data_IF_334874102538
#
_entry.id   IF_334874102538
#
_cell.length_a   1.000
_cell.length_b   1.000
_cell.length_c   1.000
_cell.angle_alpha   90.00
_cell.angle_beta   90.00
_cell.angle_gamma   90.00
#
_symmetry.space_group_name_H-M   'P 1'
#
loop_
_entity.id
_entity.type
_entity.pdbx_description
1 polymer ?
#
# COMPACT_ATOMS: atom_id res chain seq x y z
N UNK A 1 10.01 -25.84 19.66
CA UNK A 1 11.41 -26.35 18.73
C UNK A 1 10.30 -26.12 17.41
N UNK A 2 11.01 -25.36 16.03
CA UNK A 2 10.70 -24.98 15.14
C UNK A 2 11.08 -26.10 14.01
N UNK A 3 9.93 -26.16 13.07
CA UNK A 3 10.81 -27.15 11.47
C UNK A 3 10.77 -26.15 10.27
N UNK A 4 11.40 -26.50 9.54
CA UNK A 4 11.68 -25.43 8.70
C UNK A 4 11.95 -26.78 7.28
N UNK A 5 11.17 -26.33 6.30
CA UNK A 5 11.16 -26.66 4.86
C UNK A 5 11.56 -25.96 3.95
N UNK A 6 12.49 -26.14 2.99
CA UNK A 6 12.74 -25.33 1.87
C UNK A 6 11.59 -26.22 1.32
N UNK A 7 11.69 -25.50 -0.77
CA UNK A 7 10.63 -25.57 -1.63
C UNK A 7 11.31 -26.71 -2.44
N UNK A 8 12.43 -27.51 -2.05
CA UNK A 8 12.93 -28.76 -2.67
C UNK A 8 12.75 -29.79 -1.75
N UNK A 9 11.82 -30.03 -0.39
CA UNK A 9 11.21 -30.46 0.65
C UNK A 9 12.78 -31.01 1.42
N UNK A 10 13.73 -30.43 1.60
CA UNK A 10 14.67 -30.21 2.75
C UNK A 10 14.22 -30.24 3.89
N UNK A 11 13.72 -30.71 5.19
CA UNK A 11 13.33 -30.81 6.30
C UNK A 11 14.55 -30.37 7.30
N UNK A 12 14.19 -29.53 8.20
CA UNK A 12 15.25 -29.33 9.25
C UNK A 12 14.68 -28.85 10.58
N UNK A 13 15.10 -29.26 11.79
CA UNK A 13 13.90 -28.65 12.85
C UNK A 13 15.43 -27.69 13.39
N UNK A 14 14.74 -26.60 14.08
CA UNK A 14 15.45 -25.87 14.86
C UNK A 14 15.32 -25.64 16.55
N UNK A 15 16.68 -24.93 17.19
CA UNK A 15 16.07 -24.37 18.68
C UNK A 15 16.15 -22.86 18.53
N UNK A 16 14.96 -22.32 18.46
CA UNK A 16 14.65 -20.69 18.22
C UNK A 16 14.43 -19.99 19.67
N UNK A 17 15.06 -18.63 19.29
CA UNK A 17 14.61 -17.92 20.72
C UNK A 17 13.47 -16.61 20.59
N UNK A 18 12.56 -16.41 21.08
CA UNK A 18 11.60 -15.45 21.11
C UNK A 18 10.57 -15.09 19.97
N UNK A 19 9.88 -17.00 20.25
CA UNK A 19 9.20 -17.56 19.22
C UNK A 19 7.87 -16.45 19.53
N UNK A 20 6.65 -15.72 18.64
CA UNK A 20 5.94 -15.13 19.27
C UNK A 20 4.71 -15.43 17.91
N UNK A 21 3.61 -15.77 17.72
CA UNK A 21 2.93 -15.98 16.93
C UNK A 21 1.83 -15.14 17.22
N UNK A 22 1.37 -13.74 16.45
CA UNK A 22 0.06 -13.02 16.24
C UNK A 22 -0.65 -13.15 15.37
N UNK A 23 -1.79 -13.21 15.98
CA UNK A 23 -3.09 -13.51 15.20
C UNK A 23 -3.80 -12.08 15.37
N UNK A 24 -4.26 -11.96 14.35
CA UNK A 24 -5.43 -10.02 14.01
C UNK A 24 -6.73 -10.64 13.10
N UNK A 25 -6.98 -9.65 14.13
CA UNK A 25 -9.09 -10.45 13.05
C UNK A 25 -8.71 -9.28 11.45
N UNK A 26 -8.97 -10.30 10.71
CA UNK A 26 -9.43 -9.77 9.08
C UNK A 26 -7.82 -9.47 8.86
N UNK A 27 -6.69 -10.19 8.90
CA UNK A 27 -5.65 -10.16 8.74
C UNK A 27 -4.90 -11.51 8.82
N UNK A 28 -3.54 -11.51 8.13
CA UNK A 28 -2.52 -12.41 7.78
C UNK A 28 -2.10 -12.89 9.15
N UNK A 29 -1.67 -14.18 9.77
CA UNK A 29 -1.42 -14.10 11.06
C UNK A 29 0.42 -13.73 10.55
N UNK A 30 1.19 -13.69 11.80
CA UNK A 30 2.60 -13.40 11.68
C UNK A 30 3.06 -13.85 12.97
N UNK A 31 4.36 -15.14 12.26
CA UNK A 31 5.55 -15.74 13.47
C UNK A 31 6.70 -14.81 13.34
N UNK A 32 7.24 -14.17 14.45
CA UNK A 32 8.21 -13.90 14.91
C UNK A 32 8.76 -14.82 15.56
N UNK A 33 10.88 -14.94 14.95
CA UNK A 33 11.84 -14.99 16.25
C UNK A 33 13.04 -15.16 15.93
N UNK A 34 14.23 -15.46 16.75
CA UNK A 34 15.73 -15.25 16.49
C UNK A 34 15.81 -16.41 16.25
N UNK A 35 17.20 -16.88 15.60
CA UNK A 35 17.86 -17.61 15.12
C UNK A 35 19.30 -17.61 14.86
N UNK A 36 20.13 -18.18 16.32
CA UNK A 36 21.52 -18.13 15.58
C UNK A 36 21.94 -18.95 14.97
N UNK A 37 23.30 -19.17 14.35
CA UNK A 37 23.90 -19.67 13.63
C UNK A 37 24.80 -20.56 14.34
N UNK A 38 24.54 -21.80 15.31
CA UNK A 38 24.94 -22.80 16.10
C UNK A 38 25.29 -23.67 15.56
N UNK A 39 25.71 -25.00 15.97
CA UNK A 39 26.22 -26.09 15.23
C UNK A 39 24.54 -26.64 15.17
N UNK A 40 23.94 -26.87 16.11
CA UNK A 40 22.51 -27.41 16.49
C UNK A 40 21.51 -27.15 15.54
N UNK A 41 21.22 -25.78 14.96
CA UNK A 41 20.77 -25.27 13.94
C UNK A 41 21.47 -25.14 12.39
N UNK A 42 22.75 -25.31 12.43
CA UNK A 42 23.14 -25.17 11.10
C UNK A 42 22.47 -25.58 9.85
N UNK A 43 21.90 -26.71 10.06
CA UNK A 43 21.31 -26.86 8.72
C UNK A 43 19.72 -26.06 8.33
N UNK A 44 19.21 -25.78 9.32
CA UNK A 44 18.11 -24.54 9.50
C UNK A 44 18.06 -23.32 9.22
N UNK A 45 19.47 -23.44 9.49
CA UNK A 45 19.86 -22.00 9.49
C UNK A 45 20.09 -21.94 7.96
N UNK A 46 21.17 -22.79 7.27
CA UNK A 46 20.94 -22.53 5.65
C UNK A 46 19.48 -22.59 5.10
N UNK A 47 18.50 -23.04 5.92
CA UNK A 47 17.22 -23.23 5.09
C UNK A 47 16.61 -21.88 5.01
N UNK A 48 17.28 -20.90 5.47
CA UNK A 48 16.62 -19.27 5.70
C UNK A 48 16.55 -18.38 4.75
N UNK A 49 15.98 -19.21 3.50
CA UNK A 49 15.90 -18.64 2.35
C UNK A 49 14.24 -18.37 1.34
N UNK A 50 13.96 -17.75 0.67
CA UNK A 50 12.69 -17.32 0.26
C UNK A 50 11.96 -18.65 -0.06
N UNK A 51 10.63 -18.81 0.28
CA UNK A 51 9.91 -19.41 0.27
C UNK A 51 9.60 -20.47 1.05
N UNK A 52 10.91 -20.93 2.09
CA UNK A 52 10.72 -21.73 2.62
C UNK A 52 9.50 -21.58 3.88
N UNK A 53 8.63 -22.93 4.57
CA UNK A 53 7.94 -23.01 5.11
C UNK A 53 8.47 -23.10 6.25
N UNK A 54 7.79 -22.60 7.40
CA UNK A 54 8.12 -23.07 9.20
C UNK A 54 6.68 -23.23 9.81
N UNK A 55 6.85 -24.29 10.27
CA UNK A 55 6.00 -25.14 11.20
C UNK A 55 6.20 -24.99 12.32
N UNK A 56 5.11 -24.50 13.43
CA UNK A 56 5.15 -24.21 14.51
C UNK A 56 4.29 -25.51 15.10
N UNK A 57 5.12 -26.72 15.78
CA UNK A 57 4.30 -27.51 16.33
C UNK A 57 3.36 -27.55 17.43
N UNK A 58 3.64 -26.34 18.35
CA UNK A 58 2.31 -26.75 18.97
C UNK A 58 1.14 -25.77 18.94
N UNK A 59 1.00 -24.97 17.62
CA UNK A 59 -0.17 -24.65 16.96
C UNK A 59 -0.72 -25.17 15.89
N UNK A 60 0.47 -26.26 15.00
CA UNK A 60 -0.18 -26.62 13.78
C UNK A 60 -0.21 -25.50 12.78
N UNK A 61 0.24 -24.13 12.71
CA UNK A 61 0.14 -23.52 12.13
C UNK A 61 1.17 -23.10 11.15
N UNK A 62 1.35 -22.68 9.93
CA UNK A 62 2.06 -22.35 9.19
C UNK A 62 2.56 -21.66 8.56
N UNK A 63 3.78 -20.72 8.09
CA UNK A 63 4.55 -19.97 8.10
C UNK A 63 4.99 -19.84 6.62
N UNK A 64 5.21 -18.98 6.42
CA UNK A 64 6.67 -19.03 5.04
C UNK A 64 7.30 -17.42 5.48
N UNK A 65 8.65 -17.45 5.26
CA UNK A 65 9.69 -16.09 5.31
C UNK A 65 9.07 -15.01 4.63
N UNK A 66 9.37 -13.70 5.31
CA UNK A 66 8.78 -12.73 4.50
C UNK A 66 10.27 -11.89 4.61
N UNK A 67 10.63 -11.39 6.35
CA UNK A 67 11.70 -10.94 6.05
C UNK A 67 12.70 -11.79 6.78
N UNK A 68 14.19 -11.21 6.62
CA UNK A 68 15.32 -12.44 7.19
C UNK A 68 16.71 -11.43 7.63
N UNK A 69 16.74 -10.45 8.52
CA UNK A 69 17.44 -9.62 9.09
C UNK A 69 18.56 -10.19 9.67
N UNK A 70 19.55 -9.47 9.46
CA UNK A 70 21.14 -10.42 9.88
C UNK A 70 21.60 -9.20 10.83
N UNK A 71 22.51 -9.90 11.79
CA UNK A 71 23.38 -9.38 12.82
C UNK A 71 24.51 -10.30 13.19
N UNK A 72 25.44 -9.30 13.51
CA UNK A 72 26.70 -10.40 14.16
C UNK A 72 26.45 -10.45 15.49
N UNK A 73 27.14 -11.48 16.39
CA UNK A 73 26.59 -11.38 18.12
C UNK A 73 27.82 -12.50 18.12
N UNK A 74 29.03 -11.33 19.12
CA UNK A 74 29.75 -12.08 19.42
C UNK A 74 30.60 -12.90 18.13
N UNK A 75 30.75 -14.41 18.38
CA UNK A 75 31.27 -15.53 17.19
C UNK A 75 29.91 -15.97 16.29
N UNK A 76 29.33 -16.01 16.84
CA UNK A 76 28.04 -15.89 16.16
C UNK A 76 26.93 -14.95 15.15
N UNK A 77 26.23 -15.94 13.99
CA UNK A 77 25.62 -14.67 13.17
C UNK A 77 24.36 -15.25 13.72
N UNK A 78 23.77 -14.02 13.95
CA UNK A 78 22.27 -13.96 14.03
C UNK A 78 21.25 -13.74 13.42
N UNK A 79 19.79 -14.01 13.22
CA UNK A 79 18.56 -13.87 12.14
C UNK A 79 17.76 -13.39 13.15
N UNK A 80 17.38 -12.53 12.66
CA UNK A 80 15.68 -11.78 12.97
C UNK A 80 14.41 -12.31 12.13
N UNK A 81 13.70 -13.25 12.34
CA UNK A 81 13.17 -13.48 11.51
C UNK A 81 11.53 -12.62 11.40
N UNK A 82 10.87 -12.81 10.38
CA UNK A 82 9.61 -12.11 10.54
C UNK A 82 9.01 -13.26 8.83
N UNK A 83 8.02 -14.16 9.74
CA UNK A 83 7.42 -14.98 8.55
C UNK A 83 5.91 -14.52 8.64
N UNK A 84 4.94 -14.57 7.41
CA UNK A 84 3.37 -14.26 7.44
C UNK A 84 3.03 -16.04 7.33
N UNK A 85 1.86 -15.75 7.76
CA UNK A 85 1.00 -17.39 7.54
C UNK A 85 0.88 -17.87 6.21
N UNK A 86 0.94 -18.83 6.21
CA UNK A 86 0.59 -19.63 4.72
C UNK A 86 -0.43 -19.17 3.94
N UNK A 87 -1.16 -18.80 4.26
CA UNK A 87 -2.95 -18.37 3.51
C UNK A 87 -1.75 -16.77 2.67
N UNK A 88 -1.27 -15.92 3.10
CA UNK A 88 -0.79 -15.36 2.14
C UNK A 88 0.16 -15.47 0.65
N UNK A 89 0.43 -17.00 0.24
CA UNK A 89 0.54 -17.86 -0.75
C UNK A 89 -0.58 -17.60 -2.08
N UNK A 90 -1.83 -17.01 -1.31
CA UNK A 90 -3.19 -16.47 -1.99
C UNK A 90 -2.61 -15.56 -2.77
N UNK A 91 -1.73 -14.36 -2.45
CA UNK A 91 -1.38 -13.16 -3.36
C UNK A 91 -0.15 -14.01 -4.54
N UNK A 92 0.05 -14.90 -4.49
CA UNK A 92 1.26 -15.66 -5.79
C UNK A 92 0.01 -16.18 -6.99
N UNK A 93 -1.39 -15.70 -6.81
CA UNK A 93 -2.24 -15.85 -7.86
C UNK A 93 -3.04 -14.56 -8.38
N UNK A 94 -2.52 -14.10 -10.02
CA UNK A 94 -3.14 -12.92 -10.33
C UNK A 94 -4.23 -13.68 -11.20
N UNK A 95 -5.18 -12.94 -10.98
CA UNK A 95 -6.38 -13.49 -12.23
C UNK A 95 -6.57 -11.78 -13.02
N UNK A 96 -6.58 -12.70 -14.29
CA UNK A 96 -6.36 -11.34 -15.34
C UNK A 96 -7.94 -11.34 -15.70
N UNK A 97 -8.79 -12.04 -15.96
CA UNK A 97 -9.96 -11.94 -15.75
C UNK A 97 -10.91 -11.16 -15.01
N UNK A 98 -11.97 -10.79 -15.44
CA UNK A 98 -13.10 -10.19 -14.60
C UNK A 98 -14.70 -10.79 -14.42
N UNK A 99 -15.35 -10.73 -13.45
CA UNK A 99 -16.69 -10.82 -13.30
C UNK A 99 -17.19 -9.61 -13.48
N UNK A 100 -18.12 -9.86 -13.78
CA UNK A 100 -19.26 -8.16 -14.62
C UNK A 100 -20.67 -8.08 -13.49
N UNK A 101 -21.28 -7.31 -13.33
CA UNK A 101 -22.89 -6.95 -12.76
C UNK A 101 -22.51 -8.02 -11.37
N UNK A 102 -24.19 -8.44 -10.51
CA UNK A 102 -24.61 -8.83 -9.88
C UNK A 102 -23.62 -10.57 -9.59
N UNK A 103 -22.97 -10.34 -8.78
CA UNK A 103 -22.45 -12.04 -8.61
C UNK A 103 -22.98 -12.53 -6.53
N UNK A 104 -22.65 -13.83 -6.47
CA UNK A 104 -23.19 -14.17 -5.30
C UNK A 104 -21.57 -14.49 -4.37
N UNK A 105 -20.99 -14.20 -3.40
CA UNK A 105 -19.86 -13.99 -2.76
C UNK A 105 -19.03 -15.37 -2.86
N UNK A 106 -19.93 -17.11 -3.13
CA UNK A 106 -19.50 -18.04 -3.76
C UNK A 106 -18.72 -17.87 -4.95
N UNK A 107 -19.53 -17.37 -5.92
CA UNK A 107 -18.84 -16.79 -7.31
C UNK A 107 -17.82 -16.37 -7.26
N UNK A 108 -17.60 -15.33 -6.50
CA UNK A 108 -16.68 -14.33 -6.25
C UNK A 108 -15.51 -15.14 -5.47
N UNK A 109 -15.59 -15.82 -4.65
CA UNK A 109 -14.67 -16.84 -3.76
C UNK A 109 -14.52 -18.14 -5.10
N UNK A 110 -15.15 -18.82 -5.51
CA UNK A 110 -14.69 -19.51 -6.17
C UNK A 110 -13.92 -19.24 -7.30
N UNK A 111 -14.06 -17.99 -7.92
CA UNK A 111 -13.18 -17.15 -8.71
C UNK A 111 -11.69 -16.99 -8.46
N UNK A 112 -11.94 -16.28 -7.40
CA UNK A 112 -10.23 -16.06 -6.90
C UNK A 112 -9.55 -17.54 -6.22
N UNK A 113 -10.19 -18.60 -6.02
CA UNK A 113 -9.47 -19.33 -5.15
C UNK A 113 -9.07 -20.42 -6.46
N UNK A 114 -9.78 -20.30 -7.86
CA UNK A 114 -9.42 -21.28 -8.63
C UNK A 114 -7.72 -21.57 -8.72
N UNK A 115 -7.80 -22.92 -8.74
CA UNK A 115 -6.70 -23.54 -8.71
C UNK A 115 -5.05 -23.24 -7.63
N UNK A 116 -5.74 -22.50 -6.75
CA UNK A 116 -4.86 -22.32 -6.04
C UNK A 116 -4.59 -23.03 -4.43
N UNK A 117 -5.24 -23.89 -4.40
CA UNK A 117 -5.60 -24.86 -3.43
C UNK A 117 -6.44 -24.50 -2.16
N UNK A 118 -6.84 -23.22 -1.92
CA UNK A 118 -6.92 -23.11 -0.94
C UNK A 118 -8.41 -23.27 -1.18
N UNK A 119 -9.10 -23.03 0.12
CA UNK A 119 -10.77 -23.76 0.33
C UNK A 119 -11.55 -22.92 1.33
N UNK A 120 -12.81 -22.72 1.33
CA UNK A 120 -13.18 -21.75 2.40
C UNK A 120 -14.75 -22.49 3.13
N UNK A 121 -15.09 -21.74 3.94
CA UNK A 121 -16.75 -22.47 4.34
C UNK A 121 -17.31 -20.98 4.96
N UNK A 122 -18.47 -20.93 4.08
CA UNK A 122 -19.21 -19.67 4.86
C UNK A 122 -20.10 -20.19 6.03
N UNK A 123 -20.05 -19.24 7.01
CA UNK A 123 -20.95 -19.44 8.17
C UNK A 123 -22.11 -18.87 8.69
N UNK A 124 -22.32 -17.89 7.47
CA UNK A 124 -23.70 -17.45 7.59
C UNK A 124 -23.95 -17.35 5.65
N UNK A 125 -24.95 -16.58 5.75
CA UNK A 125 -25.70 -16.28 4.23
C UNK A 125 -25.44 -14.29 3.87
N UNK A 126 -24.96 -14.64 2.91
CA UNK A 126 -25.16 -13.29 2.09
C UNK A 126 -25.52 -13.06 0.91
N UNK A 127 -25.95 -11.97 0.52
CA UNK A 127 -26.65 -10.96 -0.44
C UNK A 127 -25.96 -11.03 -1.45
N UNK A 128 -26.51 -11.21 -2.77
CA UNK A 128 -25.56 -11.16 -4.25
C UNK A 128 -24.75 -9.23 -3.92
N UNK A 129 -23.76 -9.51 -4.56
CA UNK A 129 -22.87 -8.40 -4.37
C UNK A 129 -22.87 -7.61 -5.90
N UNK A 130 -23.42 -6.03 -6.05
CA UNK A 130 -23.38 -5.55 -7.23
C UNK A 130 -21.97 -4.54 -7.24
N UNK A 131 -21.48 -4.92 -8.47
CA UNK A 131 -19.89 -4.37 -8.41
C UNK A 131 -20.51 -3.39 -9.12
N UNK A 132 -19.30 -1.98 -8.59
CA UNK A 132 -19.41 -1.11 -9.29
C UNK A 132 -18.37 -0.78 -10.31
N UNK A 133 -17.72 -1.63 -10.64
CA UNK A 133 -16.73 -1.92 -11.67
C UNK A 133 -16.40 -3.49 -11.53
N UNK A 134 -15.53 -3.96 -13.08
CA UNK A 134 -15.41 -5.59 -13.02
C UNK A 134 -14.61 -5.86 -11.88
N UNK A 135 -15.19 -6.67 -11.40
CA UNK A 135 -14.25 -7.71 -10.21
C UNK A 135 -13.01 -8.89 -10.66
N UNK A 136 -11.91 -8.40 -10.59
CA UNK A 136 -10.81 -9.28 -10.87
C UNK A 136 -9.73 -8.61 -11.06
N UNK A 137 -8.61 -8.71 -11.97
CA UNK A 137 -7.95 -8.14 -12.68
C UNK A 137 -6.74 -7.51 -11.39
N UNK A 138 -6.39 -8.59 -10.63
CA UNK A 138 -5.93 -8.16 -9.35
C UNK A 138 -5.38 -9.90 -8.73
N UNK A 139 -4.69 -9.46 -7.69
CA UNK A 139 -4.18 -10.51 -6.57
C UNK A 139 -5.22 -10.80 -5.88
N UNK A 140 -5.39 -12.53 -5.61
CA UNK A 140 -6.23 -12.99 -5.28
C UNK A 140 -6.66 -12.71 -3.76
N UNK A 141 -5.74 -12.26 -2.92
CA UNK A 141 -5.80 -11.88 -1.55
C UNK A 141 -6.18 -10.54 -1.39
N UNK A 142 -5.41 -9.85 -2.12
CA UNK A 142 -6.11 -8.41 -2.31
C UNK A 142 -7.59 -8.05 -3.27
N UNK A 143 -7.86 -8.88 -3.85
CA UNK A 143 -9.32 -9.14 -4.04
C UNK A 143 -10.07 -9.53 -3.04
N UNK A 144 -10.03 -10.64 -2.05
CA UNK A 144 -10.35 -11.31 -1.05
C UNK A 144 -10.71 -9.91 -0.02
N UNK A 145 -9.70 -10.03 0.34
CA UNK A 145 -9.48 -8.79 1.65
C UNK A 145 -9.51 -6.98 0.98
N UNK A 146 -9.47 -6.77 0.27
CA UNK A 146 -9.73 -5.18 -0.07
C UNK A 146 -10.63 -4.73 -1.03
N UNK A 147 -11.67 -5.91 -1.26
CA UNK A 147 -13.11 -5.68 -2.05
C UNK A 147 -14.02 -6.54 -1.40
N UNK A 148 -13.86 -7.69 -1.73
CA UNK A 148 -14.89 -8.49 -0.92
C UNK A 148 -15.05 -8.24 -0.10
N UNK A 149 -14.29 -8.56 1.40
CA UNK A 149 -14.45 -8.35 2.96
C UNK A 149 -14.94 -6.94 2.94
N UNK A 150 -14.24 -5.85 2.89
CA UNK A 150 -15.05 -4.59 2.87
C UNK A 150 -15.77 -4.09 1.98
N UNK A 151 -16.36 -4.92 0.90
CA UNK A 151 -17.61 -4.60 0.40
C UNK A 151 -18.99 -5.18 0.69
N UNK A 152 -18.73 -6.78 1.34
CA UNK A 152 -19.63 -7.55 1.52
C UNK A 152 -19.58 -7.42 3.62
N UNK A 153 -18.99 -6.70 3.78
CA UNK A 153 -19.23 -6.74 5.05
C UNK A 153 -19.20 -7.74 6.27
N UNK A 154 -17.39 -8.59 5.67
CA UNK A 154 -17.40 -9.83 6.54
C UNK A 154 -16.47 -10.19 7.09
N UNK A 155 -16.30 -10.78 7.84
CA UNK A 155 -15.25 -11.02 8.85
C UNK A 155 -14.79 -12.57 8.21
N UNK A 156 -12.93 -12.39 8.49
CA UNK A 156 -12.57 -13.64 8.03
C UNK A 156 -11.29 -14.12 8.91
N UNK A 157 -11.23 -15.54 8.79
CA UNK A 157 -10.20 -15.81 9.55
C UNK A 157 -9.37 -17.47 8.75
N UNK A 158 -8.16 -17.23 8.53
CA UNK A 158 -7.55 -18.12 8.10
C UNK A 158 -6.97 -19.45 8.97
N UNK A 159 -7.27 -20.46 8.69
CA UNK A 159 -6.72 -21.76 9.35
C UNK A 159 -5.61 -22.61 7.74
N UNK A 160 -4.40 -21.91 7.96
CA UNK A 160 -3.51 -22.33 6.85
C UNK A 160 -4.18 -21.79 5.35
N UNK A 161 -4.41 -23.18 4.87
CA UNK A 161 -5.18 -22.83 3.49
C UNK A 161 -6.45 -22.88 3.44
N UNK A 162 -7.07 -22.65 4.20
CA UNK A 162 -8.94 -22.48 4.49
C UNK A 162 -9.71 -21.35 5.39
N UNK A 163 -10.07 -20.64 4.31
CA UNK A 163 -10.91 -19.47 4.87
C UNK A 163 -11.89 -19.61 5.81
N UNK A 164 -12.27 -19.41 6.91
CA UNK A 164 -13.10 -19.36 7.29
C UNK A 164 -14.33 -17.74 7.41
N UNK A 165 -15.29 -17.54 6.71
CA UNK A 165 -15.80 -16.69 6.88
C UNK A 165 -17.18 -16.39 7.40
N UNK A 166 -17.41 -15.03 8.03
CA UNK A 166 -18.66 -14.56 8.84
C UNK A 166 -19.28 -13.39 8.53
N UNK A 167 -19.95 -12.92 9.23
CA UNK A 167 -20.53 -11.92 9.04
C UNK A 167 -19.85 -11.08 10.09
N UNK A 168 -19.62 -11.43 11.00
CA UNK A 168 -18.94 -10.78 12.00
C UNK A 168 -18.22 -11.91 13.01
N UNK A 169 -16.75 -11.73 13.23
CA UNK A 169 -16.40 -12.82 14.39
C UNK A 169 -16.48 -12.26 15.80
N UNK A 170 -16.81 -13.53 16.57
CA UNK A 170 -16.56 -13.19 18.03
C UNK A 170 -17.74 -12.82 18.52
N UNK A 171 -17.77 -13.57 20.09
CA UNK A 171 -19.14 -13.20 20.88
C UNK A 171 -19.04 -12.23 21.79
N UNK A 172 -19.82 -11.34 22.37
CA UNK A 172 -20.45 -10.52 22.91
C UNK A 172 -20.33 -11.72 24.62
N UNK A 173 -20.02 -10.57 25.48
CA UNK A 173 -19.62 -10.78 27.36
C UNK A 173 -18.83 -11.88 27.61
N UNK A 174 -17.32 -12.29 27.04
CA UNK A 174 -16.28 -12.80 26.87
C UNK A 174 -15.19 -12.88 28.14
N UNK A 175 -15.24 -11.33 28.33
CA UNK A 175 -14.16 -11.08 28.98
C UNK A 175 -14.87 -10.07 30.16
N UNK A 176 -14.00 -9.83 31.55
CA UNK A 176 -13.87 -8.67 32.35
C UNK A 176 -12.84 -8.36 32.79
N UNK A 177 -11.99 -7.74 32.31
CA UNK A 177 -10.43 -7.17 32.86
C UNK A 177 -10.34 -5.82 33.52
N UNK A 178 -10.04 -6.30 34.48
CA UNK A 178 -9.88 -5.43 35.78
C UNK A 178 -8.12 -4.52 35.90
N UNK A 179 -8.05 -3.31 35.95
CA UNK A 179 -6.56 -3.09 35.68
C UNK A 179 -6.62 -3.11 37.47
N UNK A 180 -5.08 -3.51 38.11
CA UNK A 180 -5.05 -4.27 39.44
C UNK A 180 -5.40 -4.74 39.91
N UNK A 181 -6.50 -5.74 39.19
CA UNK A 181 -7.27 -6.92 39.63
C UNK A 181 -7.50 -8.27 39.19
N UNK A 182 -8.12 -8.26 37.78
CA UNK A 182 -7.62 -9.64 37.03
C UNK A 182 -6.53 -9.09 36.22
N UNK A 183 -6.24 -8.42 35.54
CA UNK A 183 -5.07 -8.11 35.41
C UNK A 183 -4.15 -7.39 35.89
N UNK A 184 -2.46 -7.06 35.50
CA UNK A 184 -1.79 -6.40 36.20
C UNK A 184 -1.66 -4.73 35.89
N UNK A 185 -2.24 -4.70 34.31
CA UNK A 185 -2.00 -2.94 34.04
C UNK A 185 -2.41 -3.23 32.51
N UNK A 186 -3.92 -2.30 32.36
CA UNK A 186 -3.71 -1.96 30.57
C UNK A 186 -3.10 -1.11 30.39
N UNK A 187 -2.41 -1.14 29.03
CA UNK A 187 -1.57 0.01 28.67
C UNK A 187 -2.42 0.53 27.46
N UNK A 188 -2.41 1.68 27.32
CA UNK A 188 -2.90 2.99 26.14
C UNK A 188 -2.25 3.30 25.20
N UNK A 189 -2.43 3.37 23.88
CA UNK A 189 -1.93 4.33 22.88
C UNK A 189 -3.14 5.24 22.00
N UNK A 190 -3.11 6.50 22.09
CA UNK A 190 -4.15 7.38 21.12
C UNK A 190 -3.72 7.87 20.24
N UNK A 191 -4.21 8.17 18.96
CA UNK A 191 -3.86 8.32 17.61
C UNK A 191 -4.45 9.34 17.28
N UNK A 192 -4.32 11.09 17.03
CA UNK A 192 -5.69 12.06 16.91
C UNK A 192 -5.00 12.47 15.25
N UNK A 193 -4.24 12.05 14.94
CA UNK A 193 -3.20 12.09 13.41
C UNK A 193 -4.20 11.91 12.33
N UNK A 194 -5.05 10.66 12.06
CA UNK A 194 -6.31 10.61 11.41
C UNK A 194 -7.48 11.29 11.44
N UNK A 195 -8.02 12.50 12.40
CA UNK A 195 -9.25 12.58 12.56
C UNK A 195 -9.22 13.87 11.64
N UNK A 196 -10.61 13.37 11.33
CA UNK A 196 -11.59 14.29 9.98
C UNK A 196 -12.58 14.60 10.14
N UNK A 197 -13.33 15.79 10.47
CA UNK A 197 -14.98 16.02 11.06
C UNK A 197 -15.38 16.53 9.57
N UNK A 198 -15.17 16.76 8.90
CA UNK A 198 -16.07 16.79 7.37
C UNK A 198 -15.25 15.96 6.20
N UNK A 199 -16.40 15.33 5.41
CA UNK A 199 -15.99 15.09 4.18
C UNK A 199 -17.15 15.39 2.97
N UNK A 200 -16.42 15.09 1.60
CA UNK A 200 -17.54 16.03 1.10
C UNK A 200 -17.17 14.46 -0.17
N UNK A 201 -17.97 14.36 -1.19
CA UNK A 201 -17.87 13.50 -2.18
C UNK A 201 -19.32 13.60 -3.31
N UNK A 202 -18.90 12.49 -4.32
CA UNK A 202 -20.09 12.56 -5.39
C UNK A 202 -20.06 10.77 -6.17
N UNK A 203 -21.10 10.65 -6.62
CA UNK A 203 -21.35 9.49 -7.17
C UNK A 203 -21.21 9.29 -8.49
N UNK A 204 -21.66 8.66 -9.24
CA UNK A 204 -21.45 8.41 -10.71
C UNK A 204 -21.54 9.71 -11.90
N UNK A 205 -20.33 9.79 -12.82
CA UNK A 205 -21.20 10.99 -13.16
C UNK A 205 -21.43 10.35 -14.63
N UNK A 206 -21.63 11.47 -15.18
CA UNK A 206 -22.71 11.56 -16.82
C UNK A 206 -21.60 11.53 -17.58
N UNK A 207 -21.69 11.84 -19.07
CA UNK A 207 -21.03 11.19 -20.60
C UNK A 207 -20.02 12.68 -20.31
N UNK A 208 -20.60 13.81 -19.59
CA UNK A 208 -19.82 14.76 -19.90
C UNK A 208 -18.84 15.58 -18.65
N UNK A 209 -19.06 14.15 -17.50
CA UNK A 209 -18.27 14.52 -16.20
C UNK A 209 -19.03 15.34 -15.22
N UNK A 210 -19.95 15.16 -15.40
CA UNK A 210 -20.81 16.05 -14.20
C UNK A 210 -21.25 15.09 -13.11
N UNK A 211 -21.17 15.22 -12.24
CA UNK A 211 -22.32 13.59 -11.25
C UNK A 211 -23.29 14.05 -11.30
N UNK A 212 -23.63 12.85 -11.14
CA UNK A 212 -25.42 12.45 -11.19
C UNK A 212 -25.63 12.80 -9.49
N UNK A 213 -25.10 12.65 -8.54
CA UNK A 213 -25.60 13.14 -7.25
C UNK A 213 -24.23 13.47 -6.44
N UNK A 214 -23.92 14.14 -5.34
CA UNK A 214 -23.04 14.55 -4.30
C UNK A 214 -23.64 14.78 -3.85
N UNK A 215 -22.60 14.29 -2.29
CA UNK A 215 -23.34 15.00 -0.71
C UNK A 215 -22.13 15.43 0.06
N UNK A 216 -21.83 16.25 1.23
CA UNK A 216 -21.29 16.54 2.23
C UNK A 216 -22.23 16.25 2.99
N UNK A 217 -20.89 16.20 4.46
CA UNK A 217 -21.06 15.67 5.55
C UNK A 217 -20.27 16.16 7.27
N UNK A 218 -20.75 16.69 7.78
CA UNK A 218 -20.48 17.67 9.32
C UNK A 218 -20.29 16.73 10.03
N UNK A 219 -19.48 16.08 10.79
CA UNK A 219 -19.58 15.42 11.96
C UNK A 219 -20.14 16.66 13.11
N UNK A 220 -21.03 16.11 14.39
CA UNK A 220 -21.07 16.61 15.57
C UNK A 220 -19.80 17.13 16.48
N UNK A 221 -18.74 16.50 16.01
CA UNK A 221 -17.09 16.34 16.66
C UNK A 221 -16.86 17.93 15.95
N UNK A 222 -17.00 18.47 15.00
CA UNK A 222 -16.32 19.54 14.56
C UNK A 222 -16.44 20.81 15.65
N UNK A 223 -17.54 20.26 16.38
CA UNK A 223 -17.82 21.51 17.54
C UNK A 223 -16.53 21.58 18.35
N UNK A 224 -15.75 20.76 18.57
CA UNK A 224 -14.84 20.01 19.69
C UNK A 224 -13.24 20.21 19.03
N UNK A 225 -13.19 19.28 17.93
CA UNK A 225 -11.83 19.67 16.94
C UNK A 225 -11.92 20.33 16.12
N UNK A 226 -12.86 20.94 15.54
CA UNK A 226 -12.93 22.10 14.72
C UNK A 226 -13.49 21.25 12.87
N UNK A 227 -13.44 22.01 12.00
CA UNK A 227 -13.61 21.80 10.36
C UNK A 227 -12.56 20.91 10.06
N UNK A 228 -12.45 20.01 9.96
CA UNK A 228 -10.78 19.51 9.31
C UNK A 228 -11.70 18.40 8.00
N UNK A 229 -11.32 18.95 7.16
CA UNK A 229 -11.27 17.83 5.77
C UNK A 229 -10.80 16.29 5.51
N UNK A 230 -11.74 15.42 5.30
CA UNK A 230 -11.18 14.37 4.91
C UNK A 230 -11.35 14.24 3.24
N UNK A 231 -10.35 13.46 3.04
CA UNK A 231 -10.16 13.09 1.38
C UNK A 231 -11.39 12.76 0.37
N UNK A 232 -11.71 13.67 -0.50
CA UNK A 232 -12.77 13.65 -1.52
C UNK A 232 -13.35 12.15 -1.79
N UNK A 233 -13.93 11.56 -2.18
CA UNK A 233 -14.75 10.44 -2.30
C UNK A 233 -15.87 10.50 -3.44
N UNK A 234 -14.91 9.82 -4.61
CA UNK A 234 -15.86 9.76 -5.82
C UNK A 234 -16.30 7.85 -6.03
N UNK A 235 -17.08 7.92 -5.99
CA UNK A 235 -17.63 6.49 -6.04
C UNK A 235 -18.76 6.40 -7.32
N UNK A 236 -18.76 5.80 -8.17
CA UNK A 236 -19.34 5.56 -9.34
C UNK A 236 -20.92 4.29 -9.27
N UNK A 237 -21.27 3.89 -7.78
CA UNK A 237 -21.73 3.29 -7.35
C UNK A 237 -23.22 3.70 -7.44
N UNK A 238 -22.56 4.68 -6.54
CA UNK A 238 -24.08 5.45 -5.90
C UNK A 238 -24.57 6.45 -6.92
N UNK A 239 -25.81 6.54 -7.49
CA UNK A 239 -26.87 7.28 -8.32
C UNK A 239 -27.97 7.68 -7.45
N UNK A 240 -28.37 7.72 -6.06
CA UNK A 240 -28.75 8.23 -5.04
C UNK A 240 -28.16 9.10 -3.72
N UNK A 241 -27.91 10.14 -3.73
CA UNK A 241 -28.22 10.86 -2.34
C UNK A 241 -28.05 10.52 -1.41
N UNK A 242 -28.82 9.57 -0.79
CA UNK A 242 -29.06 9.28 0.77
C UNK A 242 -27.83 8.19 0.82
N UNK A 243 -27.94 6.93 -0.32
CA UNK A 243 -26.46 6.26 0.03
C UNK A 243 -25.77 6.71 0.37
N UNK A 244 -25.32 7.34 -1.04
CA UNK A 244 -23.72 8.33 -0.76
C UNK A 244 -23.59 9.12 0.43
N UNK A 245 -24.69 9.68 0.68
CA UNK A 245 -24.36 10.69 2.33
C UNK A 245 -23.64 9.30 3.75
N UNK A 246 -25.11 8.34 3.19
CA UNK A 246 -24.78 7.08 4.69
C UNK A 246 -23.39 6.66 4.34
N UNK A 247 -22.77 6.43 3.08
CA UNK A 247 -21.71 5.86 2.31
C UNK A 247 -20.29 7.03 2.85
N UNK A 248 -20.32 8.23 2.87
CA UNK A 248 -19.62 9.32 3.60
C UNK A 248 -19.52 9.37 5.23
N UNK A 249 -20.82 9.26 5.56
CA UNK A 249 -21.12 8.86 6.99
C UNK A 249 -20.08 7.62 7.69
N UNK A 250 -19.53 6.65 7.22
CA UNK A 250 -19.47 5.67 7.51
C UNK A 250 -17.66 5.84 7.16
N UNK A 251 -16.91 6.47 6.33
CA UNK A 251 -15.86 6.52 6.07
C UNK A 251 -15.02 7.95 7.07
N UNK A 252 -15.69 8.78 7.45
CA UNK A 252 -15.16 9.91 8.42
C UNK A 252 -14.57 9.10 9.85
N UNK A 253 -13.50 9.43 10.09
CA UNK A 253 -12.30 9.09 11.46
C UNK A 253 -12.63 10.48 12.30
N UNK A 254 -14.17 10.89 12.84
CA UNK A 254 -14.25 11.58 14.14
C UNK A 254 -14.15 11.71 15.40
N UNK A 255 -13.49 10.28 15.49
CA UNK A 255 -12.95 9.77 16.89
C UNK A 255 -11.56 9.48 16.91
N UNK A 256 -10.81 9.32 17.95
CA UNK A 256 -9.23 9.00 18.27
C UNK A 256 -9.07 7.46 17.58
N UNK A 257 -7.97 6.76 17.34
CA UNK A 257 -7.56 5.93 17.04
C UNK A 257 -7.10 5.43 18.02
N UNK A 258 -7.88 4.44 19.36
CA UNK A 258 -7.25 4.17 20.28
C UNK A 258 -6.87 2.37 20.16
N UNK A 259 -5.77 2.11 20.80
CA UNK A 259 -5.48 0.64 21.29
C UNK A 259 -5.17 0.55 22.22
N UNK A 260 -5.51 -0.18 23.05
CA UNK A 260 -5.26 -0.70 24.33
C UNK A 260 -4.31 -2.30 24.49
N UNK A 261 -3.66 -2.32 24.81
CA UNK A 261 -3.03 -3.43 25.29
C UNK A 261 -3.02 -4.15 26.92
N UNK A 262 -3.33 -5.36 27.13
CA UNK A 262 -3.08 -6.45 27.97
C UNK A 262 -2.15 -7.62 27.88
N UNK A 263 -1.43 -7.53 28.70
CA UNK A 263 -0.37 -8.60 28.76
C UNK A 263 -0.78 -9.34 30.08
N UNK A 264 -0.45 -10.59 30.04
CA UNK A 264 -0.43 -11.73 30.94
C UNK A 264 0.32 -12.12 31.35
N UNK A 265 0.79 -12.19 32.30
CA UNK A 265 1.07 -13.04 33.59
C UNK A 265 0.11 -14.34 33.97
N UNK A 266 -1.06 -13.81 34.40
CA UNK A 266 -1.78 -14.10 34.97
C UNK A 266 -3.79 -15.03 34.57
N UNK A 267 -3.43 -14.32 33.46
CA UNK A 267 -4.95 -14.33 32.95
C UNK A 267 -5.85 -15.97 33.04
N UNK A 268 -5.73 -16.91 32.96
CA UNK A 268 -6.18 -18.30 32.72
C UNK A 268 -6.07 -18.48 34.42
N UNK A 269 -5.19 -17.98 35.47
CA UNK A 269 -6.02 -18.31 37.04
C UNK A 269 -6.79 -17.11 37.37
N UNK A 270 -7.27 -15.85 37.16
CA UNK A 270 -7.41 -14.99 37.12
C UNK A 270 -9.56 -15.19 36.67
N UNK A 271 -9.41 -16.30 35.71
CA UNK A 271 -10.47 -16.15 34.77
C UNK A 271 -11.16 -17.56 35.12
N UNK A 272 -10.52 -18.34 36.10
CA UNK A 272 -10.65 -20.02 36.19
C UNK A 272 -11.87 -20.40 36.13
N UNK A 273 -13.18 -19.25 36.32
CA UNK A 273 -14.40 -19.56 36.31
C UNK A 273 -15.45 -19.60 34.65
N UNK A 274 -14.30 -18.98 33.78
CA UNK A 274 -14.89 -18.96 32.56
C UNK A 274 -14.43 -20.15 31.55
N UNK A 275 -15.10 -21.05 31.73
CA UNK A 275 -14.51 -21.88 31.13
C UNK A 275 -14.11 -22.24 29.75
N UNK A 276 -14.37 -21.00 28.88
CA UNK A 276 -14.32 -20.81 27.40
C UNK A 276 -13.02 -19.77 27.23
N UNK A 277 -11.85 -20.36 26.58
CA UNK A 277 -10.99 -19.41 25.79
C UNK A 277 -11.29 -18.06 24.98
N UNK A 278 -10.90 -16.99 25.16
CA UNK A 278 -11.36 -16.11 24.22
C UNK A 278 -10.46 -16.06 23.29
N UNK A 279 -10.87 -15.62 21.90
CA UNK A 279 -10.23 -15.51 20.79
C UNK A 279 -10.13 -14.62 19.95
N UNK A 280 -9.67 -13.95 19.16
CA UNK A 280 -9.61 -12.74 18.51
C UNK A 280 -11.25 -12.65 17.32
N UNK A 281 -11.79 -11.68 17.99
CA UNK A 281 -12.79 -11.15 17.77
C UNK A 281 -13.56 -10.83 18.65
N UNK A 282 -13.62 -11.86 20.05
CA UNK A 282 -14.71 -11.57 21.06
C UNK A 282 -14.74 -10.11 21.30
N UNK A 283 -15.74 -9.82 22.13
CA UNK A 283 -15.93 -8.46 23.07
C UNK A 283 -15.97 -9.22 24.27
N UNK A 284 -15.90 -7.85 25.00
CA UNK A 284 -15.59 -7.64 26.62
C UNK A 284 -15.83 -6.45 26.65
N UNK A 285 -15.77 -6.32 28.65
CA UNK A 285 -15.27 -5.02 29.42
C UNK A 285 -13.86 -4.86 29.87
N UNK A 286 -13.23 -4.13 29.69
CA UNK A 286 -12.03 -3.18 30.30
C UNK A 286 -12.41 -2.52 31.38
N UNK A 287 -11.80 -2.13 32.83
CA UNK A 287 -12.42 -1.91 33.67
C UNK A 287 -10.81 -0.92 34.13
N UNK A 288 -10.94 0.36 33.84
CA UNK A 288 -9.47 1.19 34.48
C UNK A 288 -9.54 1.27 35.86
N UNK A 289 -8.56 1.82 36.43
CA UNK A 289 -7.97 2.08 37.40
C UNK A 289 -9.43 3.36 38.15
N UNK A 290 -9.81 4.19 37.23
CA UNK A 290 -10.70 5.17 37.74
C UNK A 290 -12.21 5.01 37.51
N UNK A 291 -12.29 3.35 37.48
CA UNK A 291 -13.80 3.24 37.07
C UNK A 291 -14.63 3.05 35.76
N UNK A 292 -13.47 3.56 34.53
CA UNK A 292 -14.01 3.42 33.50
C UNK A 292 -14.55 2.65 32.48
N UNK A 293 -15.53 1.87 32.30
CA UNK A 293 -16.33 1.02 31.34
C UNK A 293 -16.21 1.08 30.19
N UNK A 294 -15.48 -0.13 29.63
CA UNK A 294 -15.65 0.33 28.14
C UNK A 294 -15.86 -0.94 27.87
N UNK A 295 -16.41 -1.02 26.86
CA UNK A 295 -16.61 -2.61 25.74
C UNK A 295 -15.61 -2.49 24.80
N UNK A 296 -14.61 -3.29 24.54
CA UNK A 296 -13.74 -3.47 23.30
C UNK A 296 -13.93 -4.77 22.78
N UNK A 297 -13.60 -5.10 21.68
CA UNK A 297 -13.48 -5.88 21.18
C UNK A 297 -11.69 -6.45 21.06
N UNK A 298 -11.70 -7.98 21.07
CA UNK A 298 -9.66 -8.13 20.78
C UNK A 298 -10.03 -8.38 19.64
N UNK A 299 -8.80 -7.43 18.89
CA UNK A 299 -8.37 -7.27 17.26
C UNK A 299 -6.62 -8.22 17.75
N UNK A 300 -6.01 -8.75 18.20
CA UNK A 300 -5.45 -9.29 17.91
C UNK A 300 -4.93 -10.04 19.18
N UNK A 301 -4.31 -11.28 19.01
CA UNK A 301 -3.46 -12.04 20.10
C UNK A 301 -2.25 -12.69 19.47
N UNK A 302 -1.11 -12.56 20.59
CA UNK A 302 -0.29 -12.46 20.33
C UNK A 302 0.33 -13.85 21.76
N UNK A 303 0.86 -14.60 20.83
CA UNK A 303 1.01 -16.04 21.66
C UNK A 303 2.42 -16.45 21.63
N UNK A 304 3.12 -17.13 23.05
CA UNK A 304 4.17 -17.38 23.04
C UNK A 304 4.63 -18.95 23.41
N UNK A 305 4.10 -19.88 21.68
CA UNK A 305 3.94 -21.30 21.97
C UNK A 305 4.93 -22.06 22.72
N UNK A 306 6.44 -21.39 22.65
CA UNK A 306 7.58 -22.14 23.21
C UNK A 306 7.90 -21.57 24.89
N UNK A 307 6.94 -20.53 25.29
CA UNK A 307 7.29 -19.89 26.42
C UNK A 307 6.10 -19.57 26.96
N UNK A 308 4.87 -20.80 27.24
CA UNK A 308 3.87 -20.79 27.91
C UNK A 308 4.03 -19.91 29.19
N UNK A 309 4.97 -19.44 30.16
CA UNK A 309 4.78 -18.82 30.93
C UNK A 309 4.71 -17.43 30.87
N UNK A 310 5.31 -16.92 30.05
CA UNK A 310 5.29 -15.11 29.35
C UNK A 310 4.14 -14.99 29.20
N UNK A 311 2.74 -16.02 29.35
CA UNK A 311 1.20 -15.89 28.97
C UNK A 311 1.34 -15.35 27.71
N UNK A 312 0.04 -14.58 27.72
CA UNK A 312 -0.02 -14.00 26.07
C UNK A 312 -0.96 -12.47 26.10
N UNK A 313 -0.38 -11.66 25.23
CA UNK A 313 -0.53 -10.20 24.83
C UNK A 313 -2.32 -9.77 24.29
N UNK A 314 -2.87 -9.47 24.86
CA UNK A 314 -4.18 -9.35 23.67
C UNK A 314 -4.26 -7.67 23.81
N UNK A 315 -4.71 -7.55 22.23
CA UNK A 315 -4.89 -6.18 21.52
C UNK A 315 -6.78 -5.62 21.51
N UNK A 316 -6.38 -4.61 21.66
CA UNK A 316 -7.75 -4.27 21.89
C UNK A 316 -7.95 -2.94 20.78
N UNK A 317 -9.14 -2.24 20.26
CA UNK A 317 -9.62 -1.02 19.77
C UNK A 317 -9.45 -0.99 18.53
N UNK A 318 -9.79 0.09 17.87
CA UNK A 318 -10.13 0.57 16.43
C UNK A 318 -8.99 1.24 15.42
N UNK A 319 -7.59 1.12 16.21
CA UNK A 319 -6.50 1.00 15.62
C UNK A 319 -6.03 0.01 14.89
N UNK A 320 -6.46 0.29 13.42
CA UNK A 320 -5.50 -1.37 12.78
C UNK A 320 -3.91 -0.56 12.02
N UNK A 321 -3.04 -1.24 13.03
CA UNK A 321 -1.79 -0.84 12.66
C UNK A 321 -1.17 -2.36 12.08
N UNK A 322 -1.42 -2.04 10.46
CA UNK A 322 -0.51 -4.05 9.95
C UNK A 322 0.49 -3.93 8.93
N UNK A 323 1.23 -4.26 8.78
CA UNK A 323 2.56 -4.01 7.79
C UNK A 323 1.40 -4.29 6.30
N UNK A 324 1.02 -5.40 6.73
CA UNK A 324 0.17 -5.63 5.22
C UNK A 324 -0.52 -4.67 4.65
N UNK A 325 -1.42 -3.82 5.53
CA UNK A 325 -2.23 -2.74 5.39
C UNK A 325 -1.03 -1.79 4.79
N UNK A 326 -0.13 -1.33 5.47
CA UNK A 326 0.84 -0.26 4.90
C UNK A 326 1.14 -0.48 3.81
N UNK A 327 1.47 -2.02 3.59
CA UNK A 327 2.51 -2.20 2.07
C UNK A 327 1.27 -2.42 1.42
N UNK A 328 -0.02 -2.72 1.44
CA UNK A 328 -1.19 -2.80 0.39
C UNK A 328 -1.46 -0.95 0.24
N UNK A 329 -1.40 -0.21 1.37
CA UNK A 329 -1.49 1.28 1.03
C UNK A 329 -0.78 1.53 0.05
N UNK A 330 0.48 1.51 0.53
CA UNK A 330 1.82 2.08 -0.49
C UNK A 330 1.90 1.22 -2.28
N UNK A 331 1.03 0.02 -1.83
CA UNK A 331 1.01 -0.13 -3.28
C UNK A 331 0.08 0.46 -4.55
N UNK A 332 -0.92 0.50 -3.28
CA UNK A 332 -2.75 1.13 -3.88
C UNK A 332 -1.84 3.03 -4.25
N UNK A 333 -1.09 3.25 -3.76
CA UNK A 333 -0.44 4.78 -3.88
C UNK A 333 0.51 4.74 -4.92
N UNK A 334 1.49 3.81 -4.94
CA UNK A 334 2.37 3.61 -6.39
C UNK A 334 0.93 3.18 -7.66
N UNK A 335 0.08 1.98 -7.26
CA UNK A 335 -0.52 2.12 -8.19
C UNK A 335 -1.40 2.90 -9.48
N UNK A 336 -2.38 4.24 -8.30
CA UNK A 336 -2.86 5.01 -8.08
C UNK A 336 -2.22 6.45 -9.27
N UNK A 337 -0.84 6.29 -8.80
CA UNK A 337 0.22 7.42 -8.94
C UNK A 337 0.52 6.92 -10.57
N UNK A 338 0.84 5.41 -10.75
CA UNK A 338 0.88 5.13 -12.04
C UNK A 338 0.00 5.54 -13.18
N UNK A 339 -1.36 5.30 -12.66
CA UNK A 339 -2.12 5.30 -13.47
C UNK A 339 -2.59 6.48 -14.13
N UNK A 340 -2.19 7.61 -13.12
CA UNK A 340 -1.85 8.99 -13.13
C UNK A 340 -1.19 9.89 -14.19
N UNK A 341 0.01 9.10 -14.25
CA UNK A 341 0.89 8.98 -15.04
C UNK A 341 0.91 8.42 -16.73
N UNK A 342 -0.18 7.71 -16.80
CA UNK A 342 -0.11 7.17 -17.51
C UNK A 342 -1.33 7.73 -18.60
N UNK A 343 -1.84 8.48 -17.42
CA UNK A 343 -3.30 9.44 -18.66
C UNK A 343 -2.60 10.56 -18.47
N UNK A 344 -1.45 11.29 -17.95
CA UNK A 344 -0.89 12.89 -18.30
C UNK A 344 -0.17 12.01 -19.63
N UNK A 345 0.45 11.20 -20.17
CA UNK A 345 1.20 10.86 -20.80
C UNK A 345 0.24 10.66 -22.33
N UNK A 346 -0.61 10.06 -22.28
CA UNK A 346 -1.95 9.90 -22.75
C UNK A 346 -2.41 11.91 -23.67
N UNK A 347 -2.56 12.69 -22.51
CA UNK A 347 -2.75 13.76 -23.11
C UNK A 347 -1.80 14.58 -23.36
N UNK A 348 -0.50 14.35 -22.91
CA UNK A 348 0.98 14.96 -23.45
C UNK A 348 0.76 14.80 -25.32
N UNK A 349 0.27 12.96 -25.39
CA UNK A 349 0.18 12.63 -26.98
C UNK A 349 -0.77 12.74 -27.83
N UNK A 350 -1.83 13.41 -26.91
CA UNK A 350 -3.23 14.24 -27.96
C UNK A 350 -2.49 15.68 -28.28
N UNK A 351 -2.22 16.26 -27.25
CA UNK A 351 -1.41 17.58 -27.60
C UNK A 351 -0.46 17.92 -28.35
N UNK A 352 0.35 17.12 -28.84
CA UNK A 352 1.79 16.82 -29.35
C UNK A 352 1.05 16.45 -30.79
N UNK A 353 -0.65 15.53 -31.14
CA UNK A 353 -0.85 15.42 -32.66
C UNK A 353 -1.75 16.92 -33.07
N UNK A 354 -2.03 17.42 -31.81
CA UNK A 354 -2.86 18.99 -32.32
C UNK A 354 -2.01 19.76 -32.77
N UNK A 355 -1.38 19.93 -31.99
CA UNK A 355 0.08 20.50 -32.52
C UNK A 355 0.68 20.45 -33.76
N UNK A 356 0.82 18.87 -34.00
CA UNK A 356 1.68 18.57 -35.61
C UNK A 356 0.19 18.79 -36.20
N UNK A 357 -0.67 18.76 -36.65
CA UNK A 357 -2.05 19.03 -36.97
C UNK A 357 -2.10 20.37 -37.58
N UNK A 358 -1.98 21.40 -36.23
CA UNK A 358 -2.15 23.04 -36.49
C UNK A 358 -0.87 23.00 -37.62
N UNK A 359 0.65 22.84 -37.28
CA UNK A 359 1.94 22.82 -37.56
C UNK A 359 1.55 22.83 -39.41
N UNK A 360 1.14 21.59 -40.04
CA UNK A 360 0.42 21.19 -41.14
C UNK A 360 -0.68 21.80 -42.10
N UNK A 361 -1.48 22.30 -41.19
CA UNK A 361 -2.47 23.30 -41.80
C UNK A 361 -2.17 24.21 -42.20
N UNK A 362 -0.91 25.07 -41.77
CA UNK A 362 -0.41 26.87 -42.29
C UNK A 362 0.21 26.92 -42.79
N UNK A 363 1.07 25.70 -43.48
CA UNK A 363 2.59 26.22 -43.91
C UNK A 363 2.52 25.39 -45.88
N UNK A 364 2.49 25.89 -46.87
CA UNK A 364 2.53 25.74 -47.82
C UNK A 364 3.81 26.84 -48.44
N UNK A 365 4.76 26.15 -49.12
CA UNK A 365 6.24 26.65 -49.47
C UNK A 365 7.75 26.00 -50.06
N UNK A 366 7.84 26.32 -51.20
CA UNK A 366 8.82 25.06 -51.84
C UNK A 366 10.11 26.01 -51.07
N UNK A 367 11.42 24.81 -51.03
CA UNK A 367 12.69 25.28 -50.59
C UNK A 367 13.49 25.35 -51.60
N UNK A 368 14.45 26.79 -51.82
CA UNK A 368 15.25 26.89 -52.67
C UNK A 368 16.52 26.94 -51.25
N UNK A 369 18.09 26.73 -51.77
CA UNK A 369 19.09 26.30 -51.30
C UNK A 369 19.62 28.01 -50.52
N UNK A 370 19.97 27.90 -50.00
CA UNK A 370 20.78 28.84 -49.29
C UNK A 370 20.11 30.31 -48.46
N UNK A 371 19.99 29.86 -47.31
CA UNK A 371 19.16 30.38 -46.13
C UNK A 371 18.76 32.00 -45.52
N UNK A 372 18.40 32.68 -46.50
CA UNK A 372 17.40 34.16 -46.00
C UNK A 372 16.38 34.25 -46.85
N UNK A 373 15.07 33.77 -45.86
CA UNK A 373 13.67 34.04 -46.40
C UNK A 373 13.40 35.46 -47.05
N UNK A 374 13.40 36.11 -48.32
CA UNK A 374 13.20 37.31 -48.34
C UNK A 374 11.76 37.15 -48.73
N UNK A 375 10.51 38.11 -48.40
CA UNK A 375 9.39 38.12 -47.82
C UNK A 375 9.02 39.20 -48.49
N UNK A 376 8.01 39.75 -49.14
CA UNK A 376 7.34 41.13 -49.87
C UNK A 376 6.34 41.32 -48.64
N UNK A 377 6.07 42.30 -48.91
CA UNK A 377 5.25 43.60 -48.07
C UNK A 377 4.08 43.19 -48.31
N UNK A 378 2.90 42.64 -47.97
CA UNK A 378 1.54 42.02 -48.44
C UNK A 378 0.56 43.34 -48.98
N UNK A 379 0.82 44.31 -48.04
CA UNK A 379 0.26 45.44 -47.96
C UNK A 379 1.14 46.68 -47.12
N UNK A 380 0.89 48.01 -47.35
CA UNK A 380 1.74 48.95 -47.08
C UNK A 380 1.53 49.05 -45.58
N UNK A 381 2.70 49.03 -45.10
CA UNK A 381 3.04 48.88 -43.64
C UNK A 381 3.63 50.22 -43.46
N UNK A 382 3.04 51.57 -43.24
CA UNK A 382 4.17 52.91 -42.78
C UNK A 382 4.35 52.74 -41.35
N UNK A 383 4.40 51.75 -40.42
CA UNK A 383 5.36 52.14 -39.43
C UNK A 383 6.82 51.24 -39.72
N UNK A 384 6.54 50.22 -40.74
CA UNK A 384 8.17 49.93 -41.09
C UNK A 384 8.61 50.76 -41.57
N UNK A 385 7.72 51.18 -42.83
CA UNK A 385 8.36 51.96 -44.43
C UNK A 385 8.16 51.06 -45.22
N UNK A 386 7.46 50.27 -45.21
CA UNK A 386 7.31 49.12 -46.37
C UNK A 386 5.78 49.97 -47.12
N UNK A 387 6.54 49.62 -48.54
CA UNK A 387 4.78 49.76 -49.58
C UNK A 387 4.83 47.91 -49.63
N UNK A 388 3.17 47.89 -49.92
CA UNK A 388 2.66 46.80 -50.54
C UNK A 388 3.60 46.40 -52.24
N UNK A 389 4.73 45.33 -52.00
CA UNK A 389 5.46 45.02 -53.00
C UNK A 389 6.80 44.68 -52.13
N UNK A 390 7.17 45.59 -51.21
CA UNK A 390 8.02 45.87 -51.23
C UNK A 390 9.47 44.90 -50.50
N UNK A 391 10.39 44.26 -50.73
CA UNK A 391 11.02 43.45 -50.26
C UNK A 391 11.68 43.65 -48.44
N UNK A 392 11.64 42.26 -47.97
CA UNK A 392 11.78 42.88 -46.60
C UNK A 392 12.47 40.84 -46.28
N UNK A 393 13.53 41.17 -45.17
CA UNK A 393 14.24 40.19 -45.10
C UNK A 393 14.07 39.84 -43.48
N UNK A 394 14.22 38.46 -43.04
CA UNK A 394 13.81 37.63 -41.78
C UNK A 394 15.22 37.35 -41.23
N UNK A 395 15.55 37.80 -40.13
CA UNK A 395 16.86 37.57 -39.11
C UNK A 395 15.91 36.48 -37.86
N UNK A 396 16.49 35.37 -38.55
CA UNK A 396 15.58 34.65 -37.01
C UNK A 396 17.09 33.87 -36.28
N UNK A 397 17.66 34.80 -35.45
CA UNK A 397 18.01 34.32 -34.37
C UNK A 397 17.25 34.39 -32.75
N UNK A 398 18.16 33.95 -32.17
CA UNK A 398 17.03 33.97 -30.63
C UNK A 398 17.85 35.22 -29.67
N UNK A 399 18.72 35.78 -30.47
CA UNK A 399 18.74 37.46 -29.80
C UNK A 399 18.37 38.55 -30.54
N UNK A 400 16.91 38.27 -31.80
CA UNK A 400 16.31 39.08 -32.35
C UNK A 400 15.15 39.48 -31.46
N UNK A 401 14.66 39.15 -30.66
CA UNK A 401 13.39 39.27 -29.96
C UNK A 401 13.38 40.09 -28.33
N UNK A 402 13.64 41.39 -28.63
CA UNK A 402 14.03 42.07 -27.44
C UNK A 402 12.43 41.97 -26.48
N UNK A 403 12.45 42.25 -25.31
CA UNK A 403 11.02 42.47 -24.49
C UNK A 403 10.19 40.81 -24.21
N UNK A 404 10.45 39.96 -24.30
CA UNK A 404 9.34 39.05 -23.44
C UNK A 404 10.49 38.15 -22.64
N UNK A 405 11.64 38.72 -21.88
CA UNK A 405 12.78 38.07 -21.47
C UNK A 405 12.12 37.75 -19.95
N UNK A 406 11.23 38.51 -19.68
CA UNK A 406 10.59 39.31 -17.74
C UNK A 406 9.12 38.26 -17.62
N UNK A 407 8.62 37.57 -19.23
CA UNK A 407 7.76 37.01 -18.95
C UNK A 407 7.68 35.58 -19.02
N UNK A 408 9.12 34.90 -19.48
CA UNK A 408 9.54 33.47 -19.50
C UNK A 408 10.31 33.53 -18.66
N UNK A 409 10.80 34.62 -17.24
CA UNK A 409 11.48 33.96 -15.93
C UNK A 409 10.51 33.78 -14.81
N UNK A 410 9.17 34.06 -15.38
CA UNK A 410 8.06 33.89 -14.29
C UNK A 410 7.43 32.57 -13.92
N UNK A 411 7.21 31.92 -15.40
CA UNK A 411 6.89 30.47 -15.36
C UNK A 411 7.27 29.11 -15.21
N UNK A 412 8.85 29.81 -15.60
CA UNK A 412 9.47 28.12 -14.88
C UNK A 412 11.32 28.59 -14.26
N UNK A 413 11.74 28.59 -13.58
CA UNK A 413 13.37 28.76 -13.17
C UNK A 413 14.02 27.97 -14.61
N UNK A 414 14.75 29.22 -15.25
CA UNK A 414 15.60 28.55 -16.33
C UNK A 414 16.70 28.66 -15.65
N UNK A 415 17.42 27.15 -15.32
CA UNK A 415 18.58 26.39 -14.97
C UNK A 415 19.62 26.50 -16.09
N UNK A 416 20.66 26.94 -15.81
CA UNK A 416 21.65 27.10 -17.07
C UNK A 416 22.77 25.87 -16.96
N UNK A 417 22.75 25.37 -17.72
CA UNK A 417 23.91 24.06 -17.99
C UNK A 417 24.90 24.40 -17.68
N UNK A 418 25.17 23.40 -15.82
CA UNK A 418 26.04 23.10 -15.22
C UNK A 418 27.61 23.69 -15.96
N UNK A 419 28.61 24.32 -15.81
CA UNK A 419 30.04 24.42 -16.26
C UNK A 419 30.76 23.88 -14.96
N UNK A 420 32.12 23.72 -14.51
CA UNK A 420 32.84 23.64 -13.75
C UNK A 420 33.19 24.84 -13.14
N UNK A 421 32.74 26.03 -13.49
CA UNK A 421 32.79 27.72 -12.49
C UNK A 421 31.50 28.27 -12.77
N UNK A 422 30.30 27.12 -13.05
CA UNK A 422 29.32 28.05 -12.88
C UNK A 422 27.80 27.09 -12.28
N UNK A 423 26.77 27.49 -11.71
CA UNK A 423 26.20 26.51 -11.23
C UNK A 423 24.38 26.66 -12.40
N UNK A 424 23.71 25.31 -12.80
CA UNK A 424 23.12 24.81 -13.50
C UNK A 424 22.01 23.99 -12.45
N UNK A 425 21.72 23.77 -13.99
CA UNK A 425 20.87 22.02 -13.26
C UNK A 425 21.32 21.09 -12.70
N UNK A 426 22.61 21.40 -12.28
CA UNK A 426 23.14 20.36 -10.64
C UNK A 426 24.70 21.50 -10.46
N UNK A 427 25.26 21.13 -9.76
CA UNK A 427 25.83 22.29 -8.64
C UNK A 427 27.44 21.71 -9.50
N UNK A 428 28.14 23.42 -9.12
CA UNK A 428 29.58 22.95 -10.23
C UNK A 428 30.15 22.21 -9.49
N UNK A 429 30.36 21.61 -7.85
CA UNK A 429 31.05 20.55 -7.67
C UNK A 429 30.64 19.27 -8.12
N UNK A 430 29.14 19.04 -8.35
CA UNK A 430 28.80 17.64 -8.80
C UNK A 430 28.92 17.65 -10.27
N UNK A 431 29.13 18.49 -11.09
CA UNK A 431 29.64 18.76 -12.31
C UNK A 431 31.60 18.41 -12.17
N UNK A 432 32.46 19.23 -11.31
CA UNK A 432 33.21 18.65 -11.61
C UNK A 432 33.69 17.48 -10.89
N UNK A 433 32.87 16.65 -10.18
CA UNK A 433 32.87 15.47 -9.96
C UNK A 433 32.41 14.81 -11.14
N UNK A 434 31.61 14.71 -11.65
CA UNK A 434 31.12 14.41 -13.37
C UNK A 434 31.93 14.03 -13.93
N UNK A 435 32.73 15.21 -14.22
CA UNK A 435 33.68 15.51 -15.56
C UNK A 435 34.67 14.33 -15.45
N UNK A 436 35.24 14.01 -13.86
CA UNK A 436 36.45 13.32 -13.48
C UNK A 436 36.16 11.79 -13.50
N UNK A 437 34.67 11.42 -14.04
CA UNK A 437 34.40 10.27 -14.21
C UNK A 437 35.04 9.47 -15.37
N UNK A 438 36.14 8.57 -15.12
CA UNK A 438 36.77 7.84 -16.21
C UNK A 438 35.69 6.68 -16.26
N UNK A 439 34.95 6.77 -17.49
CA UNK A 439 34.14 5.72 -17.96
C UNK A 439 34.86 4.67 -18.45
N UNK A 440 35.73 4.59 -19.14
CA UNK A 440 36.86 3.65 -19.56
C UNK A 440 37.16 2.65 -18.12
N UNK A 441 37.23 3.37 -17.21
CA UNK A 441 37.65 2.50 -16.32
C UNK A 441 37.01 1.76 -15.38
N UNK A 442 35.39 2.57 -15.35
CA UNK A 442 34.34 2.03 -14.95
C UNK A 442 33.77 0.87 -15.75
N UNK A 443 34.00 0.71 -17.24
CA UNK A 443 33.57 -0.01 -17.84
C UNK A 443 34.51 -1.23 -17.65
N UNK A 444 36.17 -1.13 -17.70
CA UNK A 444 36.90 -2.30 -17.55
C UNK A 444 36.56 -3.10 -16.01
N UNK A 445 36.42 -2.67 -14.98
CA UNK A 445 35.72 -2.85 -13.52
C UNK A 445 34.72 -3.86 -14.00
N UNK A 446 33.62 -2.98 -14.77
CA UNK A 446 32.48 -4.20 -15.18
C UNK A 446 32.69 -5.52 -16.03
N UNK A 447 33.65 -5.36 -16.48
CA UNK A 447 34.26 -6.13 -17.71
C UNK A 447 34.86 -7.81 -16.55
N UNK A 448 35.31 -6.77 -15.55
CA UNK A 448 36.32 -8.12 -14.96
C UNK A 448 35.52 -8.42 -14.00
N UNK A 449 34.52 -7.94 -13.31
CA UNK A 449 33.21 -8.46 -12.61
C UNK A 449 32.82 -9.16 -13.07
N UNK A 450 32.28 -9.25 -14.43
CA UNK A 450 30.96 -10.05 -15.41
C UNK A 450 31.89 -10.99 -15.39
N UNK A 451 33.24 -10.73 -15.59
CA UNK A 451 34.17 -12.59 -15.83
C UNK A 451 34.39 -13.36 -14.74
N UNK A 452 34.85 -12.77 -13.16
CA UNK A 452 34.39 -13.22 -12.08
C UNK A 452 33.25 -13.86 -11.91
N UNK A 453 32.36 -13.17 -12.14
CA UNK A 453 30.78 -14.09 -12.03
C UNK A 453 30.68 -15.13 -13.18
N UNK A 454 31.19 -15.64 -14.16
CA UNK A 454 31.38 -16.38 -15.29
C UNK A 454 31.95 -17.60 -14.41
N UNK A 455 33.05 -17.17 -13.53
CA UNK A 455 34.57 -18.36 -13.19
C UNK A 455 33.65 -19.04 -11.90
N UNK A 456 33.01 -18.39 -11.17
CA UNK A 456 32.19 -18.90 -10.40
C UNK A 456 30.70 -19.79 -10.54
N UNK A 457 30.42 -19.43 -11.99
CA UNK A 457 29.64 -20.97 -12.70
C UNK A 457 29.74 -21.62 -13.10
N UNK A 458 31.30 -22.30 -13.03
CA UNK A 458 31.68 -23.76 -13.28
C UNK A 458 32.26 -24.30 -12.24
#
# INVERSE_FOLDING_TARGET
MLVFEDILGTVAPAYVENVEEVETLNEFGQLNFTMLDRKENKLAYQLLVPGTKITVPESNNHYKISTNNGASIGKYKQRTITALSIDRDLHAHYIDQVLKGSQSLESCLNFILKGTGFTYTLYDSYTHYAFSEDFGNGYADELLMSQLAKDSNFDFRFINNHINIYKTIGRKNRFLFIDGATIAKISESTDYTTITTHIKGSGKQDDKGKPLVSAEYTSPQAKDFGIIDAQFIQDDRFTDQKSLLNYLKSQIQDYPKVQYTVESSTFDQANAWQTKKYQVGDYGFLRDRHDVDMEVQIIGITSYPQQPQQGKKLTFGNKQLSLAQITTQLQKAKDSTKKYLNQMDAELDSTKKDIQKAAKGNVTGEVVKEKLIQLTAPIDVPSLSLQTGDPYWVITTAEGVKGPEKTITKIAPTYDVATEDKEGLLSKEDKAKLDKLDLDDIKNRLEKIENQLKEEEK
#
